data_IF_701128011615
#
_entry.id   IF_701128011615
#
_cell.length_a   1.000
_cell.length_b   1.000
_cell.length_c   1.000
_cell.angle_alpha   90.00
_cell.angle_beta   90.00
_cell.angle_gamma   90.00
#
_symmetry.space_group_name_H-M   'P 1'
#
loop_
_entity.id
_entity.type
_entity.pdbx_description
1 polymer ?
#
# COMPACT_ATOMS: atom_id res chain seq x y z
N UNK A 1 -1.55 17.06 9.27
CA UNK A 1 -1.93 16.41 8.99
C UNK A 1 -1.63 15.63 8.17
N UNK A 2 -1.43 14.24 8.68
CA UNK A 2 -0.54 13.07 8.15
C UNK A 2 -1.42 12.16 7.34
N UNK A 3 -1.45 12.25 6.05
CA UNK A 3 -2.31 11.69 4.81
C UNK A 3 -1.80 10.04 4.89
N UNK A 4 -2.85 9.21 5.44
CA UNK A 4 -3.01 8.47 5.20
C UNK A 4 -2.22 7.05 3.88
N UNK A 5 -2.54 8.51 2.55
CA UNK A 5 -2.32 7.66 1.46
C UNK A 5 -2.18 9.19 0.74
N UNK A 6 -0.88 8.82 -0.36
CA UNK A 6 -1.00 10.26 -0.99
C UNK A 6 -0.27 9.67 -2.66
N UNK A 7 -0.46 10.64 -3.21
CA UNK A 7 -0.23 10.47 -5.06
C UNK A 7 0.91 11.54 -5.69
N UNK A 8 1.93 10.77 -6.10
CA UNK A 8 2.68 11.62 -6.30
C UNK A 8 3.47 11.59 -7.87
N UNK A 9 3.54 12.91 -8.68
CA UNK A 9 4.26 12.65 -9.61
C UNK A 9 5.40 11.94 -9.92
N UNK A 10 5.99 11.10 -10.33
CA UNK A 10 7.48 10.89 -10.56
C UNK A 10 8.18 10.58 -12.50
N UNK A 11 9.19 11.08 -12.31
CA UNK A 11 9.73 11.11 -13.75
C UNK A 11 9.60 12.37 -14.60
N UNK A 12 10.08 12.16 -15.41
CA UNK A 12 9.40 13.25 -16.75
C UNK A 12 8.10 13.35 -17.33
N UNK A 13 7.71 12.41 -17.66
CA UNK A 13 7.05 11.96 -17.98
C UNK A 13 4.98 11.95 -17.43
N UNK A 14 5.44 12.55 -16.34
CA UNK A 14 3.79 13.01 -15.97
C UNK A 14 3.60 10.95 -15.05
N UNK A 15 4.50 10.15 -14.89
CA UNK A 15 3.43 8.95 -14.31
C UNK A 15 3.46 9.33 -12.62
N UNK A 16 2.25 8.25 -12.33
CA UNK A 16 2.03 8.38 -10.63
C UNK A 16 2.83 7.56 -9.72
N UNK A 17 3.33 7.88 -8.79
CA UNK A 17 3.55 6.80 -7.28
C UNK A 17 2.38 6.72 -6.40
N UNK A 18 1.96 5.69 -5.85
CA UNK A 18 1.14 5.70 -4.72
C UNK A 18 2.64 5.24 -3.39
N UNK A 19 1.77 6.59 -2.72
CA UNK A 19 2.91 6.67 -1.03
C UNK A 19 2.13 5.76 -0.09
N UNK A 20 2.76 4.93 1.10
CA UNK A 20 1.99 4.34 1.64
C UNK A 20 1.78 4.92 2.86
N UNK A 21 1.59 6.13 3.67
CA UNK A 21 1.97 7.07 4.75
C UNK A 21 3.45 6.55 4.97
N UNK A 22 3.82 7.72 5.93
CA UNK A 22 5.45 8.05 5.76
C UNK A 22 5.75 7.28 7.24
N UNK A 23 5.70 6.81 7.72
CA UNK A 23 6.01 5.96 8.85
C UNK A 23 6.45 4.36 8.05
N UNK A 24 7.69 3.99 8.55
CA UNK A 24 8.02 2.57 8.28
C UNK A 24 7.66 1.44 8.88
N UNK A 25 6.79 0.30 8.10
CA UNK A 25 5.97 -0.50 8.31
C UNK A 25 6.35 -1.68 7.75
N UNK A 26 6.60 -3.26 8.23
CA UNK A 26 6.21 -3.88 6.82
C UNK A 26 5.14 -4.03 6.33
N UNK A 27 4.97 -4.10 4.81
CA UNK A 27 4.64 -4.23 3.81
C UNK A 27 3.79 -5.27 2.72
N UNK A 28 2.66 -5.63 2.89
CA UNK A 28 2.37 -6.81 1.52
C UNK A 28 0.87 -6.27 1.25
N UNK A 29 0.62 -6.83 -0.31
CA UNK A 29 -0.19 -6.10 -1.35
C UNK A 29 -1.31 -7.58 -0.84
N UNK A 30 -2.45 -7.48 -0.53
CA UNK A 30 -3.51 -8.41 -0.80
C UNK A 30 -4.50 -8.38 -2.11
N UNK A 31 -3.73 -8.90 -2.71
CA UNK A 31 -4.42 -9.08 -4.18
C UNK A 31 -6.40 -9.15 -4.37
N UNK A 32 -6.45 -10.22 -3.66
CA UNK A 32 -8.15 -10.07 -3.51
C UNK A 32 -8.99 -9.16 -3.18
N UNK A 33 -8.29 -8.19 -2.38
CA UNK A 33 -8.78 -7.24 -1.71
C UNK A 33 -8.42 -6.15 -2.57
N UNK A 34 -6.96 -6.18 -3.74
CA UNK A 34 -6.73 -4.63 -4.03
C UNK A 34 -6.40 -3.75 -2.57
N UNK A 35 -5.35 -3.99 -1.88
CA UNK A 35 -5.38 -3.40 -0.12
C UNK A 35 -3.71 -3.64 -0.36
N UNK A 36 -3.13 -2.49 0.38
CA UNK A 36 -1.78 -2.91 0.83
C UNK A 36 -2.14 -2.48 2.32
N UNK A 37 -1.35 -3.15 2.75
CA UNK A 37 -1.59 -3.50 4.13
C UNK A 37 -0.44 -3.24 4.87
N UNK A 38 -0.59 -2.38 5.98
CA UNK A 38 0.73 -2.10 7.04
C UNK A 38 0.65 -2.86 8.39
N UNK A 39 1.47 -3.69 8.86
CA UNK A 39 1.66 -3.83 9.98
C UNK A 39 2.02 -2.96 10.90
N UNK A 40 1.24 -2.43 12.42
CA UNK A 40 1.21 -1.76 13.08
C UNK A 40 1.69 -1.94 14.33
N UNK A 41 0.95 -3.34 14.52
CA UNK A 41 0.99 -4.02 15.84
C UNK A 41 0.22 -5.80 15.46
N UNK A 42 0.89 -6.15 15.64
CA UNK A 42 0.16 -8.07 15.34
C UNK A 42 1.44 -8.48 16.14
N UNK A 43 0.93 -9.92 16.76
CA UNK A 43 1.87 -11.39 16.92
C UNK A 43 2.06 -12.18 16.32
N UNK A 44 1.57 -12.25 15.06
CA UNK A 44 1.77 -13.12 13.49
C UNK A 44 1.36 -12.70 12.36
N UNK A 45 1.90 -12.70 11.11
CA UNK A 45 1.81 -12.35 10.10
C UNK A 45 -0.04 -13.23 9.67
N UNK A 46 -0.78 -14.62 10.03
CA UNK A 46 -1.66 -14.77 9.99
C UNK A 46 -2.73 -13.94 10.85
N UNK A 47 -2.36 -13.60 12.18
CA UNK A 47 -3.22 -12.54 13.01
C UNK A 47 -3.50 -11.22 12.01
N UNK A 48 -2.53 -10.63 11.98
CA UNK A 48 -2.61 -9.48 10.90
C UNK A 48 -3.45 -9.51 9.66
N UNK A 49 -3.02 -10.46 8.96
CA UNK A 49 -4.17 -10.84 7.43
C UNK A 49 -5.07 -10.70 7.85
N UNK A 50 -5.71 -11.83 9.01
CA UNK A 50 -7.48 -12.27 9.52
C UNK A 50 -7.46 -10.73 10.32
N UNK A 51 -7.41 -9.88 10.83
CA UNK A 51 -7.70 -8.49 11.73
C UNK A 51 -7.75 -7.69 10.17
N UNK A 52 -6.94 -8.05 9.59
CA UNK A 52 -6.78 -7.05 8.18
C UNK A 52 -8.12 -7.20 7.27
N UNK A 53 -8.70 -8.53 6.93
CA UNK A 53 -10.40 -9.08 6.50
C UNK A 53 -11.17 -8.74 7.20
N UNK A 54 -11.04 -8.76 9.06
CA UNK A 54 -12.28 -8.58 9.43
C UNK A 54 -12.54 -6.74 9.19
N UNK A 55 -11.19 -6.41 9.18
CA UNK A 55 -11.58 -4.75 8.97
C UNK A 55 -12.08 -4.14 7.86
N UNK A 56 -12.08 -5.24 6.85
CA UNK A 56 -12.83 -5.19 4.83
C UNK A 56 -13.74 -5.23 5.35
N UNK A 57 -14.44 -6.46 5.98
CA UNK A 57 -15.78 -7.13 6.05
C UNK A 57 -16.34 -6.01 6.99
N UNK A 58 -15.81 -5.60 7.86
CA UNK A 58 -17.18 -4.63 8.74
C UNK A 58 -17.44 -3.40 8.10
N UNK A 59 -18.64 -3.20 7.64
CA UNK A 59 -19.23 -1.99 7.22
C UNK A 59 -18.95 -0.23 7.83
N UNK A 60 -19.16 -0.63 8.94
CA UNK A 60 -18.71 0.35 9.79
C UNK A 60 -17.02 0.95 9.95
N UNK A 61 -16.52 0.36 9.06
CA UNK A 61 -15.18 0.85 9.08
C UNK A 61 -15.11 2.35 8.60
N UNK A 62 -14.65 3.29 9.10
CA UNK A 62 -14.40 4.65 8.50
C UNK A 62 -12.78 4.75 7.71
N UNK A 63 -13.14 5.25 6.94
CA UNK A 63 -12.12 5.34 5.94
C UNK A 63 -12.11 6.76 5.11
N UNK A 64 -10.70 7.13 5.55
CA UNK A 64 -10.44 8.60 4.72
C UNK A 64 -10.13 8.35 3.16
N UNK A 65 -10.83 9.17 2.79
CA UNK A 65 -10.81 8.83 1.09
C UNK A 65 -9.49 10.30 0.90
N UNK A 66 -9.01 9.49 0.31
CA UNK A 66 -7.59 10.12 0.13
C UNK A 66 -7.28 10.73 -1.41
N UNK A 67 -6.75 9.87 -2.40
CA UNK A 67 -6.66 10.92 -3.85
C UNK A 67 -6.82 9.96 -4.96
N UNK A 68 -6.89 9.85 -6.59
CA UNK A 68 -6.86 8.73 -7.37
C UNK A 68 -5.84 8.65 -7.45
N UNK A 69 -5.54 7.29 -7.61
CA UNK A 69 -4.34 6.92 -8.55
C UNK A 69 -4.63 6.49 -9.89
N UNK A 70 -3.43 7.25 -10.83
CA UNK A 70 -3.65 6.40 -12.13
C UNK A 70 -2.67 5.58 -12.01
N UNK A 71 -2.97 4.56 -12.64
CA UNK A 71 -1.64 3.14 -12.58
C UNK A 71 -1.81 2.62 -14.63
N UNK A 72 -0.92 3.00 -15.32
CA UNK A 72 -0.68 2.05 -16.55
C UNK A 72 -0.62 0.70 -16.03
N UNK A 73 -0.59 -0.23 -15.39
CA UNK A 73 -0.79 -1.76 -15.42
C UNK A 73 0.04 -2.19 -14.50
N UNK A 74 0.62 -3.11 -14.12
CA UNK A 74 1.13 -3.49 -12.93
C UNK A 74 2.41 -2.56 -12.42
N UNK A 75 2.31 -2.74 -11.11
CA UNK A 75 3.31 -1.85 -10.10
C UNK A 75 4.15 -2.42 -9.43
N UNK A 76 5.05 -1.81 -9.10
CA UNK A 76 5.80 -2.23 -7.87
C UNK A 76 5.80 -1.71 -6.33
N UNK A 77 6.04 -2.37 -5.90
CA UNK A 77 5.98 -1.98 -4.22
C UNK A 77 7.05 -2.23 -3.96
N UNK A 78 8.08 -0.93 -3.05
CA UNK A 78 9.67 -0.53 -3.17
C UNK A 78 9.42 0.00 -1.62
N UNK A 79 10.79 -0.06 -1.33
CA UNK A 79 10.87 1.24 -0.03
C UNK A 79 11.00 2.92 -0.94
N UNK A 80 10.25 3.60 -0.41
CA UNK A 80 10.41 5.26 -0.96
C UNK A 80 12.15 5.71 -0.85
N UNK A 81 13.00 5.15 0.17
CA UNK A 81 14.18 5.19 0.08
C UNK A 81 15.24 5.28 -1.25
N UNK A 82 14.45 3.77 -2.09
CA UNK A 82 15.12 3.83 -2.70
C UNK A 82 14.48 3.73 -3.95
N UNK A 83 15.81 4.12 -4.89
CA UNK A 83 15.06 5.26 -6.62
C UNK A 83 14.79 3.99 -7.01
N UNK A 84 13.47 4.09 -8.01
CA UNK A 84 12.92 3.18 -9.02
C UNK A 84 14.02 2.30 -10.02
N UNK A 85 14.77 3.21 -10.68
CA UNK A 85 16.03 2.85 -11.54
C UNK A 85 17.05 2.21 -10.86
N UNK A 86 17.20 1.74 -9.78
CA UNK A 86 18.15 0.98 -8.85
C UNK A 86 17.64 -0.17 -8.44
N UNK A 87 16.52 -0.44 -8.34
CA UNK A 87 15.55 -1.73 -7.76
C UNK A 87 16.18 -2.98 -8.53
N UNK A 88 16.83 -2.82 -9.31
CA UNK A 88 17.72 -4.10 -10.00
C UNK A 88 18.97 -4.12 -10.04
N UNK A 89 19.88 -3.55 -9.30
CA UNK A 89 21.26 -3.23 -8.92
C UNK A 89 21.59 -3.36 -7.05
N UNK A 90 22.22 -4.74 -7.48
CA UNK A 90 22.87 -5.44 -5.91
C UNK A 90 23.43 -3.85 -5.48
N UNK A 91 23.39 -4.13 -3.54
CA UNK A 91 24.06 -2.61 -3.34
C UNK A 91 25.55 -3.24 -3.16
N UNK A 92 26.14 -2.08 -2.72
CA UNK A 92 27.70 -2.26 -3.12
C UNK A 92 28.08 -3.13 -1.67
N UNK A 93 27.05 -3.01 -0.35
CA UNK A 93 27.24 -4.08 0.65
C UNK A 93 26.76 -5.59 0.10
N UNK A 94 26.63 -5.78 -0.66
CA UNK A 94 25.38 -6.76 -0.94
C UNK A 94 24.33 -6.73 -0.66
N UNK A 95 23.58 -7.67 -1.72
CA UNK A 95 21.81 -8.22 -1.28
C UNK A 95 21.23 -6.91 -2.26
N UNK A 96 20.25 -7.28 -2.20
CA UNK A 96 19.14 -6.49 -3.58
C UNK A 96 17.95 -5.48 -2.76
N UNK A 97 17.75 -4.65 -3.45
CA UNK A 97 16.36 -3.88 -3.08
C UNK A 97 15.40 -4.30 -2.92
N UNK A 98 14.71 -4.27 -1.58
CA UNK A 98 12.97 -5.31 -1.50
C UNK A 98 12.11 -4.58 -2.39
N UNK A 99 11.01 -5.57 -3.25
CA UNK A 99 10.42 -5.10 -3.97
C UNK A 99 9.57 -6.14 -3.92
N UNK A 100 8.24 -5.60 -4.57
CA UNK A 100 7.05 -7.03 -4.61
C UNK A 100 6.36 -6.27 -5.75
N UNK A 101 6.07 -7.22 -6.83
CA UNK A 101 5.16 -6.94 -7.89
C UNK A 101 3.63 -6.86 -7.30
N UNK A 102 2.74 -5.68 -7.68
CA UNK A 102 1.75 -5.32 -7.53
C UNK A 102 0.69 -5.64 -8.98
N UNK A 103 0.34 -6.62 -9.07
CA UNK A 103 -0.48 -7.14 -10.24
C UNK A 103 -1.84 -6.25 -10.04
N UNK A 104 -1.79 -5.37 -10.75
CA UNK A 104 -3.13 -4.17 -11.36
C UNK A 104 -3.33 -3.69 -12.89
N UNK A 105 -4.35 -3.85 -12.94
CA UNK A 105 -4.48 -3.69 -14.92
C UNK A 105 -4.77 -2.21 -14.37
N UNK A 106 -4.33 -2.06 -16.05
CA UNK A 106 -4.42 0.10 -16.14
C UNK A 106 -5.69 0.15 -15.44
N UNK A 107 -5.09 1.89 -15.28
CA UNK A 107 -6.86 2.32 -14.30
C UNK A 107 -6.72 3.12 -13.90
N UNK A 108 -8.30 4.03 -13.28
CA UNK A 108 -8.48 5.06 -12.17
C UNK A 108 -9.15 4.05 -11.32
N UNK A 109 -8.04 4.37 -10.26
CA UNK A 109 -8.34 3.54 -8.34
C UNK A 109 -8.67 4.99 -7.71
N UNK A 110 -9.57 4.79 -7.26
CA UNK A 110 -9.96 6.01 -6.05
C UNK A 110 -9.19 5.14 -4.63
N UNK A 111 -7.86 5.90 -4.09
CA UNK A 111 -7.44 5.37 -2.96
C UNK A 111 -8.20 5.64 -1.49
N UNK A 112 -8.85 4.41 -0.57
CA UNK A 112 -9.34 5.18 0.40
C UNK A 112 -8.00 4.58 1.75
N UNK A 113 -7.90 5.22 2.76
CA UNK A 113 -7.22 4.49 3.93
C UNK A 113 -8.02 4.28 5.39
N UNK A 114 -7.21 3.36 6.16
CA UNK A 114 -7.41 3.32 7.36
C UNK A 114 -6.59 2.85 8.19
N UNK A 115 -6.06 3.71 9.43
CA UNK A 115 -5.35 3.01 10.30
C UNK A 115 -5.99 2.24 11.76
N UNK A 116 -6.26 1.57 11.84
CA UNK A 116 -7.22 1.06 12.95
C UNK A 116 -7.04 0.28 13.92
N UNK A 117 -7.58 -0.51 15.23
CA UNK A 117 -7.24 -1.75 16.01
C UNK A 117 -8.19 -2.30 15.37
N UNK A 118 -8.41 -3.24 14.73
CA UNK A 118 -9.02 -4.43 15.09
C UNK A 118 -9.46 -5.57 15.90
N UNK A 119 -8.16 -5.64 16.88
CA UNK A 119 -8.75 -6.42 19.04
C UNK A 119 -7.62 -5.78 19.42
N UNK A 120 -7.89 -6.41 21.04
CA UNK A 120 -7.01 -5.74 21.57
C UNK A 120 -5.40 -5.93 21.25
N UNK A 121 -4.40 -6.79 20.27
CA UNK A 121 -3.54 -7.30 19.86
C UNK A 121 -2.87 -6.01 18.79
N UNK A 122 -3.87 -6.58 17.47
CA UNK A 122 -3.62 -6.40 16.27
C UNK A 122 -4.26 -5.21 15.78
N UNK A 123 -3.36 -4.30 15.09
CA UNK A 123 -3.83 -2.84 14.52
C UNK A 123 -2.61 -3.19 13.43
N UNK A 124 -3.62 -2.07 12.56
CA UNK A 124 -3.23 -2.68 11.09
C UNK A 124 -3.98 -0.95 10.22
N UNK A 125 -2.91 -0.71 8.95
CA UNK A 125 -2.81 0.17 8.50
C UNK A 125 -3.43 -0.40 7.21
N UNK A 126 -4.60 0.21 6.43
CA UNK A 126 -5.12 -0.56 5.22
C UNK A 126 -5.28 0.74 4.40
N UNK A 127 -5.00 0.57 3.04
CA UNK A 127 -4.73 1.44 1.81
C UNK A 127 -5.28 0.42 0.84
N UNK A 128 -6.39 1.24 0.92
CA UNK A 128 -7.62 -0.11 -0.61
C UNK A 128 -8.05 0.80 -1.97
N UNK A 129 -7.83 0.12 -3.28
CA UNK A 129 -7.94 0.51 -4.09
C UNK A 129 -9.25 0.19 -4.79
N UNK A 130 -9.71 1.24 -5.06
CA UNK A 130 -11.48 0.75 -5.33
C UNK A 130 -11.44 1.54 -7.05
N UNK A 131 -11.87 0.45 -7.64
CA UNK A 131 -12.05 0.76 -9.19
C UNK A 131 -12.96 2.19 -8.97
N UNK A 132 -12.54 3.15 -9.99
CA UNK A 132 -13.47 4.34 -10.29
C UNK A 132 -14.19 3.81 -11.96
N UNK A 133 -15.50 3.89 -11.54
CA UNK A 133 -15.80 3.37 -12.99
C UNK A 133 -15.62 4.45 -13.76
N UNK A 134 -15.43 3.76 -15.40
CA UNK A 134 -15.27 5.31 -16.46
C UNK A 134 -16.54 5.28 -16.82
#
# INVERSE_FOLDING_TARGET
MDNLAGVITVGENGAQALVLAAEPATRCYLPEHRVFLRWLAADSEAGLTAAAEAVLADPATEWEECSTWVSDGPAVLMDSAEAGSELGIEYPTGGMPDQAPVLLPAGRWRVRATHTKADEGNWVGLVQLVPTES
#
